data_IF_757025244055
#
_entry.id   IF_757025244055
#
_cell.length_a   1.000
_cell.length_b   1.000
_cell.length_c   1.000
_cell.angle_alpha   90.00
_cell.angle_beta   90.00
_cell.angle_gamma   90.00
#
_symmetry.space_group_name_H-M   'P 1'
#
loop_
_entity.id
_entity.type
_entity.pdbx_description
1 polymer ?
#
# COMPACT_ATOMS: atom_id res chain seq x y z
N UNK A 1 -25.13 -8.68 -7.00
CA UNK A 1 -23.85 -9.05 -7.97
C UNK A 1 -23.51 -10.17 -7.56
N UNK A 2 -23.02 -11.57 -7.88
CA UNK A 2 -22.47 -12.93 -7.59
C UNK A 2 -21.19 -12.92 -8.62
N UNK A 3 -19.83 -12.83 -7.83
CA UNK A 3 -18.78 -12.96 -8.72
C UNK A 3 -18.37 -14.00 -8.41
N UNK A 4 -18.19 -14.96 -9.79
CA UNK A 4 -17.18 -16.14 -8.89
C UNK A 4 -15.83 -16.13 -9.46
N UNK A 5 -15.29 -16.46 -8.81
CA UNK A 5 -13.96 -16.19 -8.30
C UNK A 5 -13.16 -17.61 -8.46
N UNK A 6 -12.80 -17.99 -9.78
CA UNK A 6 -11.91 -19.67 -9.64
C UNK A 6 -10.09 -19.66 -9.20
N UNK A 7 -9.66 -20.77 -8.63
CA UNK A 7 -8.24 -20.48 -7.83
C UNK A 7 -8.77 -19.60 -6.63
N UNK A 8 -9.17 -19.34 -6.13
CA UNK A 8 -9.72 -18.30 -4.73
C UNK A 8 -8.82 -18.41 -3.71
N UNK A 9 -8.31 -20.23 -3.22
CA UNK A 9 -7.63 -20.83 -2.64
C UNK A 9 -5.93 -19.84 -2.53
N UNK A 10 -5.80 -19.33 -4.10
CA UNK A 10 -4.25 -19.25 -4.58
C UNK A 10 -3.58 -17.69 -4.00
N UNK A 11 -2.66 -17.22 -4.36
CA UNK A 11 -2.42 -16.12 -4.19
C UNK A 11 -3.15 -15.03 -4.46
N UNK A 12 -3.25 -14.79 -5.57
CA UNK A 12 -4.45 -13.41 -6.50
C UNK A 12 -5.84 -13.63 -5.75
N UNK A 13 -5.85 -15.19 -5.76
CA UNK A 13 -7.45 -15.03 -5.70
C UNK A 13 -7.76 -14.96 -3.90
N UNK A 14 -7.02 -15.25 -2.75
CA UNK A 14 -7.02 -15.02 -1.70
C UNK A 14 -7.31 -13.38 -1.37
N UNK A 15 -6.01 -12.69 -2.03
CA UNK A 15 -6.47 -11.02 -1.99
C UNK A 15 -7.44 -10.48 -2.64
N UNK A 16 -7.89 -10.72 -3.82
CA UNK A 16 -9.17 -10.55 -4.69
C UNK A 16 -10.49 -11.06 -3.67
N UNK A 17 -10.76 -12.46 -3.12
CA UNK A 17 -12.04 -12.60 -2.41
C UNK A 17 -12.03 -11.57 -1.16
N UNK A 18 -11.02 -11.39 -0.56
CA UNK A 18 -10.66 -10.53 0.61
C UNK A 18 -11.12 -9.13 0.33
N UNK A 19 -11.09 -8.52 -0.99
CA UNK A 19 -11.37 -7.09 -1.32
C UNK A 19 -12.96 -7.27 -1.75
N UNK A 20 -13.19 -7.92 -2.70
CA UNK A 20 -14.36 -8.47 -3.02
C UNK A 20 -15.67 -8.18 -1.94
N UNK A 21 -14.89 -8.65 -0.73
CA UNK A 21 -15.99 -9.10 0.31
C UNK A 21 -16.46 -7.47 1.07
N UNK A 22 -15.14 -6.76 1.03
CA UNK A 22 -15.55 -5.15 1.77
C UNK A 22 -16.72 -4.40 0.54
N UNK A 23 -17.07 -5.00 -0.14
CA UNK A 23 -17.90 -4.15 -1.37
C UNK A 23 -19.51 -4.57 -1.04
N UNK A 24 -20.04 -3.31 -1.18
CA UNK A 24 -21.56 -3.14 -0.78
C UNK A 24 -21.96 -3.97 -2.14
N UNK A 25 -23.03 -5.10 -1.88
CA UNK A 25 -23.58 -5.77 -3.02
C UNK A 25 -23.14 -6.69 -4.09
N UNK A 26 -21.76 -7.05 -3.60
CA UNK A 26 -20.79 -8.52 -3.78
C UNK A 26 -21.08 -9.75 -3.21
N UNK A 27 -21.79 -10.68 -3.40
CA UNK A 27 -21.32 -11.98 -3.16
C UNK A 27 -20.45 -12.74 -3.88
N UNK A 28 -19.56 -13.27 -3.18
CA UNK A 28 -18.19 -14.19 -3.78
C UNK A 28 -18.38 -15.50 -3.76
N UNK A 29 -18.75 -15.99 -4.84
CA UNK A 29 -19.14 -17.64 -4.87
C UNK A 29 -17.08 -17.52 -5.29
N UNK A 30 -16.61 -18.61 -4.51
CA UNK A 30 -15.35 -18.89 -4.24
C UNK A 30 -15.44 -20.40 -4.42
N UNK A 31 -14.59 -20.85 -5.61
CA UNK A 31 -14.26 -22.18 -6.41
C UNK A 31 -12.62 -22.49 -6.41
N UNK A 32 -12.44 -23.72 -5.76
CA UNK A 32 -11.04 -24.40 -6.30
C UNK A 32 -10.95 -25.67 -6.16
N UNK A 33 -9.99 -26.08 -6.79
CA UNK A 33 -10.17 -27.70 -6.75
C UNK A 33 -10.30 -28.31 -5.69
N UNK A 34 -11.14 -29.86 -6.10
CA UNK A 34 -12.00 -30.13 -4.72
C UNK A 34 -12.93 -29.76 -4.70
N UNK A 35 -13.39 -28.68 -5.15
CA UNK A 35 -15.14 -28.12 -4.81
C UNK A 35 -15.70 -28.44 -6.30
N UNK A 36 -15.55 -29.59 -6.96
CA UNK A 36 -15.93 -29.99 -8.62
C UNK A 36 -17.53 -29.57 -8.27
N UNK A 37 -18.18 -30.51 -7.12
CA UNK A 37 -19.48 -30.48 -7.19
C UNK A 37 -20.25 -29.02 -6.81
N UNK A 38 -19.89 -27.92 -6.67
CA UNK A 38 -20.03 -26.95 -6.56
C UNK A 38 -20.20 -25.90 -7.78
N UNK A 39 -19.17 -26.13 -8.28
CA UNK A 39 -19.23 -25.02 -10.12
C UNK A 39 -20.62 -24.79 -10.77
N UNK A 40 -20.98 -26.27 -11.05
CA UNK A 40 -22.07 -26.05 -11.97
C UNK A 40 -23.33 -25.44 -11.31
N UNK A 41 -23.45 -25.18 -9.91
CA UNK A 41 -24.15 -24.33 -9.37
C UNK A 41 -23.86 -22.31 -9.33
N UNK A 42 -22.45 -22.66 -9.32
CA UNK A 42 -21.02 -21.33 -9.08
C UNK A 42 -22.22 -20.69 -10.73
N UNK A 43 -21.42 -21.35 -11.78
CA UNK A 43 -21.81 -21.32 -13.34
C UNK A 43 -23.00 -20.99 -13.48
N UNK A 44 -23.73 -21.36 -13.12
CA UNK A 44 -25.63 -21.63 -13.21
C UNK A 44 -26.09 -19.69 -12.90
N UNK A 45 -25.59 -19.21 -11.33
CA UNK A 45 -25.62 -18.00 -11.15
C UNK A 45 -25.08 -16.93 -11.54
N UNK A 46 -23.56 -16.95 -11.49
CA UNK A 46 -22.85 -15.58 -11.36
C UNK A 46 -23.17 -14.77 -12.14
N UNK A 47 -22.62 -13.53 -11.73
CA UNK A 47 -22.80 -12.44 -12.66
C UNK A 47 -22.11 -11.74 -13.54
N UNK A 48 -20.62 -12.17 -12.64
CA UNK A 48 -19.36 -12.53 -13.18
C UNK A 48 -18.20 -13.19 -12.72
N UNK A 49 -17.61 -13.45 -13.91
CA UNK A 49 -16.39 -14.61 -13.68
C UNK A 49 -15.16 -13.78 -13.69
N UNK A 50 -14.24 -14.28 -12.50
CA UNK A 50 -12.68 -14.08 -12.38
C UNK A 50 -11.77 -15.50 -12.43
N UNK A 51 -11.42 -15.60 -13.86
CA UNK A 51 -10.63 -16.86 -14.49
C UNK A 51 -9.00 -16.61 -13.67
N UNK A 52 -8.82 -17.31 -12.09
CA UNK A 52 -7.70 -17.35 -11.88
C UNK A 52 -6.84 -18.54 -11.82
N UNK A 53 -7.66 -19.70 -11.79
CA UNK A 53 -7.31 -20.68 -11.60
C UNK A 53 -6.15 -21.23 -13.03
N UNK A 54 -5.19 -21.91 -12.42
CA UNK A 54 -4.34 -22.24 -13.52
C UNK A 54 -3.30 -22.89 -13.33
N UNK A 55 -2.51 -23.87 -13.49
CA UNK A 55 -0.77 -24.79 -13.23
C UNK A 55 0.13 -23.89 -14.01
N UNK A 56 0.65 -23.69 -12.83
CA UNK A 56 2.52 -22.95 -13.18
C UNK A 56 3.44 -23.83 -13.34
N UNK A 57 3.64 -25.31 -12.02
CA UNK A 57 4.36 -25.83 -11.69
C UNK A 57 3.67 -27.51 -12.14
N UNK A 58 3.74 -28.17 -12.99
CA UNK A 58 2.97 -29.25 -12.85
C UNK A 58 4.00 -30.01 -12.98
N UNK A 59 3.41 -31.43 -12.55
CA UNK A 59 3.99 -32.90 -12.58
C UNK A 59 5.23 -33.18 -14.08
N UNK A 60 3.96 -33.36 -14.49
CA UNK A 60 3.91 -33.54 -16.04
C UNK A 60 3.22 -32.22 -16.77
N UNK A 61 3.92 -32.00 -18.06
CA UNK A 61 3.75 -31.11 -18.97
C UNK A 61 2.34 -31.15 -19.74
N UNK A 62 1.56 -32.45 -19.51
CA UNK A 62 0.11 -32.75 -19.59
C UNK A 62 -0.56 -31.81 -19.07
N UNK A 63 -0.44 -31.70 -17.72
CA UNK A 63 -1.06 -30.66 -16.53
C UNK A 63 -1.53 -29.44 -16.95
N UNK A 64 -0.27 -29.07 -17.76
CA UNK A 64 0.02 -27.75 -18.75
C UNK A 64 -1.85 -27.42 -19.39
N UNK A 65 -1.76 -28.12 -20.42
CA UNK A 65 -2.94 -28.87 -21.34
C UNK A 65 -4.15 -28.62 -20.37
N UNK A 66 -4.51 -29.82 -19.89
CA UNK A 66 -5.42 -30.09 -19.01
C UNK A 66 -5.80 -28.87 -18.20
N UNK A 67 -5.05 -28.17 -16.79
CA UNK A 67 -5.42 -27.02 -16.22
C UNK A 67 -5.70 -26.17 -16.58
N UNK A 68 -4.52 -25.11 -17.79
CA UNK A 68 -4.87 -24.02 -18.47
C UNK A 68 -5.94 -24.42 -19.23
N UNK A 69 -5.43 -24.90 -20.01
CA UNK A 69 -6.70 -24.87 -21.37
C UNK A 69 -7.83 -25.36 -21.59
N UNK A 70 -7.78 -26.48 -21.23
CA UNK A 70 -9.21 -27.53 -20.90
C UNK A 70 -10.12 -27.33 -20.36
N UNK A 71 -9.52 -26.67 -19.18
CA UNK A 71 -11.17 -26.36 -17.51
C UNK A 71 -11.00 -25.08 -18.15
N UNK A 72 -10.70 -24.09 -18.80
CA UNK A 72 -10.75 -22.69 -19.57
C UNK A 72 -11.94 -22.97 -20.21
N UNK A 73 -11.66 -23.54 -21.08
CA UNK A 73 -12.87 -24.61 -21.83
C UNK A 73 -14.14 -24.91 -21.53
N UNK A 74 -13.92 -25.58 -20.75
CA UNK A 74 -14.96 -26.20 -20.24
C UNK A 74 -16.13 -25.68 -19.56
N UNK A 75 -15.19 -24.62 -18.37
CA UNK A 75 -15.83 -22.94 -18.07
C UNK A 75 -16.82 -22.18 -19.04
N UNK A 76 -16.28 -21.64 -20.11
CA UNK A 76 -16.64 -20.69 -21.14
C UNK A 76 -17.46 -21.39 -22.12
N UNK A 77 -17.73 -22.81 -22.30
CA UNK A 77 -18.50 -23.90 -22.92
C UNK A 77 -19.96 -23.81 -22.17
N UNK A 78 -20.18 -23.63 -21.01
CA UNK A 78 -21.13 -23.71 -19.64
C UNK A 78 -21.93 -22.72 -20.26
N UNK A 79 -20.79 -21.42 -19.84
CA UNK A 79 -20.74 -20.00 -19.91
C UNK A 79 -21.80 -19.49 -21.05
N UNK A 80 -21.33 -20.06 -21.87
CA UNK A 80 -21.58 -19.48 -23.35
C UNK A 80 -23.44 -19.89 -23.87
N UNK A 81 -23.86 -21.05 -23.21
CA UNK A 81 -25.17 -21.88 -23.52
C UNK A 81 -25.61 -21.38 -22.58
N UNK A 82 -25.60 -20.20 -21.74
CA UNK A 82 -26.69 -19.41 -21.24
C UNK A 82 -27.44 -18.36 -22.01
N UNK A 83 -28.41 -18.51 -21.46
CA UNK A 83 -29.21 -16.73 -22.11
C UNK A 83 -28.57 -15.53 -22.35
N UNK A 84 -28.32 -15.17 -21.00
CA UNK A 84 -26.97 -14.55 -20.46
C UNK A 84 -25.94 -14.10 -20.05
N UNK A 85 -24.68 -14.79 -20.65
CA UNK A 85 -23.63 -14.99 -20.73
C UNK A 85 -23.06 -13.70 -20.06
N UNK A 86 -22.41 -14.25 -19.21
CA UNK A 86 -21.86 -13.59 -17.92
C UNK A 86 -20.26 -12.73 -18.43
N UNK A 87 -19.90 -11.80 -18.18
CA UNK A 87 -18.67 -10.89 -18.52
C UNK A 87 -17.39 -12.29 -17.76
N UNK A 88 -16.53 -12.21 -18.65
CA UNK A 88 -15.06 -12.78 -18.31
C UNK A 88 -13.82 -12.38 -18.21
N UNK A 89 -13.20 -12.51 -16.85
CA UNK A 89 -11.41 -11.78 -16.82
C UNK A 89 -10.67 -13.14 -16.77
N UNK A 90 -9.86 -13.23 -17.20
CA UNK A 90 -8.51 -14.19 -17.17
C UNK A 90 -7.23 -13.39 -17.32
N UNK A 91 -6.95 -14.49 -16.01
CA UNK A 91 -5.50 -13.51 -15.36
C UNK A 91 -4.42 -14.79 -16.13
N UNK A 92 -4.10 -14.01 -17.27
CA UNK A 92 -2.89 -14.63 -17.98
C UNK A 92 -1.61 -14.17 -17.35
N UNK A 93 -0.29 -14.07 -18.34
CA UNK A 93 0.86 -13.79 -18.32
C UNK A 93 1.68 -13.21 -19.17
N UNK A 94 2.66 -12.18 -19.04
CA UNK A 94 3.36 -12.23 -20.13
C UNK A 94 4.13 -13.00 -20.67
N UNK A 95 4.41 -14.41 -20.11
CA UNK A 95 4.96 -15.50 -20.51
C UNK A 95 3.90 -15.90 -21.85
N UNK A 96 3.04 -15.74 -22.39
CA UNK A 96 1.86 -15.98 -22.76
C UNK A 96 2.82 -15.43 -24.65
N UNK A 97 3.48 -15.16 -24.33
CA UNK A 97 4.03 -14.26 -25.73
C UNK A 97 5.43 -15.40 -25.75
N UNK A 98 6.04 -16.32 -24.61
CA UNK A 98 7.05 -16.90 -25.25
C UNK A 98 6.65 -18.31 -25.60
N UNK A 99 7.70 -19.53 -26.28
CA UNK A 99 7.67 -20.26 -27.12
C UNK A 99 7.99 -21.38 -26.08
N UNK A 100 7.11 -21.26 -24.99
CA UNK A 100 7.54 -22.55 -24.15
C UNK A 100 5.89 -23.03 -23.93
N UNK A 101 6.09 -24.98 -23.28
CA UNK A 101 4.34 -25.25 -23.09
C UNK A 101 3.73 -24.26 -21.99
N UNK A 102 4.10 -23.47 -20.96
CA UNK A 102 3.47 -22.80 -20.15
C UNK A 102 2.97 -21.77 -21.11
N UNK A 103 4.07 -20.70 -21.59
CA UNK A 103 3.05 -19.88 -22.53
C UNK A 103 1.97 -20.21 -23.92
N UNK A 104 2.57 -21.27 -24.44
CA UNK A 104 1.61 -21.73 -24.69
C UNK A 104 -0.03 -22.13 -24.79
N UNK A 105 0.42 -23.02 -23.12
CA UNK A 105 -1.02 -22.83 -22.57
C UNK A 105 -1.92 -21.77 -22.46
N UNK A 106 -1.18 -20.82 -21.88
CA UNK A 106 -1.53 -19.23 -21.53
C UNK A 106 -2.35 -18.62 -22.47
N UNK A 107 -1.60 -18.93 -23.79
CA UNK A 107 -2.01 -18.09 -25.14
C UNK A 107 -3.15 -18.86 -25.59
N UNK A 108 -3.33 -19.74 -25.45
CA UNK A 108 -4.78 -21.06 -25.74
C UNK A 108 -5.91 -20.09 -24.90
N UNK A 109 -5.56 -20.31 -23.45
CA UNK A 109 -6.26 -19.87 -22.62
C UNK A 109 -6.91 -18.13 -23.33
N UNK A 110 -6.29 -17.58 -23.69
CA UNK A 110 -6.65 -16.27 -24.15
C UNK A 110 -7.90 -16.58 -25.31
N UNK A 111 -7.02 -17.14 -26.26
CA UNK A 111 -7.75 -17.28 -27.93
C UNK A 111 -9.14 -17.90 -27.25
N UNK A 112 -9.01 -18.78 -26.10
CA UNK A 112 -10.38 -18.97 -26.33
C UNK A 112 -11.43 -18.44 -25.01
N UNK A 113 -10.91 -17.52 -24.20
CA UNK A 113 -11.74 -16.59 -23.75
C UNK A 113 -12.16 -15.15 -24.60
N UNK A 114 -10.89 -14.96 -25.84
CA UNK A 114 -11.59 -13.80 -26.82
C UNK A 114 -12.72 -14.11 -27.86
N UNK A 115 -12.24 -15.71 -28.53
CA UNK A 115 -13.72 -16.12 -29.18
C UNK A 115 -14.95 -16.62 -28.47
N UNK A 116 -14.87 -16.42 -27.10
CA UNK A 116 -16.41 -16.89 -26.45
C UNK A 116 -16.88 -15.08 -26.13
N UNK A 117 -16.11 -14.35 -26.42
CA UNK A 117 -16.77 -12.67 -26.13
C UNK A 117 -16.91 -12.26 -27.60
N UNK A 118 -16.17 -12.93 -28.94
CA UNK A 118 -17.05 -12.64 -29.85
C UNK A 118 -18.28 -13.67 -30.17
N UNK A 119 -18.46 -14.88 -29.77
CA UNK A 119 -19.25 -15.57 -29.84
C UNK A 119 -20.67 -15.51 -29.39
N UNK A 120 -20.44 -14.92 -27.60
CA UNK A 120 -21.88 -14.81 -27.45
C UNK A 120 -22.10 -13.23 -26.60
N UNK A 121 -20.94 -12.08 -27.59
CA UNK A 121 -21.78 -10.59 -27.13
C UNK A 121 -20.98 -10.10 -25.23
N UNK A 122 -20.04 -11.20 -24.45
CA UNK A 122 -20.07 -10.90 -23.25
C UNK A 122 -18.65 -10.11 -23.03
N UNK A 123 -18.47 -8.95 -22.31
CA UNK A 123 -17.35 -8.46 -22.00
C UNK A 123 -16.29 -9.63 -22.00
N UNK A 124 -14.78 -9.40 -22.14
CA UNK A 124 -13.67 -9.84 -21.83
C UNK A 124 -12.69 -9.43 -21.52
N UNK A 125 -11.99 -9.23 -20.27
CA UNK A 125 -10.77 -8.89 -19.75
C UNK A 125 -9.77 -9.88 -19.64
N UNK A 126 -8.71 -9.73 -20.68
CA UNK A 126 -7.50 -10.42 -20.49
C UNK A 126 -6.21 -9.84 -19.70
N UNK A 127 -5.88 -9.84 -18.60
CA UNK A 127 -4.77 -9.58 -17.90
C UNK A 127 -3.13 -10.04 -17.96
N UNK A 128 -2.47 -9.70 -18.76
CA UNK A 128 -0.98 -10.70 -19.09
C UNK A 128 0.01 -10.12 -17.71
N UNK A 129 -0.13 -10.19 -16.58
CA UNK A 129 0.55 -10.07 -15.13
C UNK A 129 1.65 -10.50 -15.24
N UNK A 130 2.82 -9.26 -15.56
CA UNK A 130 4.09 -9.54 -14.93
C UNK A 130 3.84 -10.66 -13.34
N UNK A 131 5.84 -10.41 -12.80
CA UNK A 131 6.60 -11.23 -11.96
C UNK A 131 5.64 -10.25 -10.58
N UNK A 132 4.32 -11.06 -10.10
CA UNK A 132 3.48 -10.50 -9.14
C UNK A 132 3.96 -10.86 -7.47
N UNK A 133 4.15 -9.55 -6.94
CA UNK A 133 4.49 -10.00 -5.22
C UNK A 133 3.56 -9.05 -4.60
N UNK A 134 3.75 -9.73 -3.07
CA UNK A 134 2.78 -8.84 -1.86
C UNK A 134 2.24 -10.08 -1.02
N UNK A 135 1.43 -9.28 -0.32
CA UNK A 135 1.01 -10.52 0.76
C UNK A 135 0.53 -11.69 0.62
N UNK A 136 0.55 -13.05 1.58
CA UNK A 136 0.55 -14.18 1.13
C UNK A 136 0.88 -14.74 -0.49
N UNK A 137 2.16 -14.52 -0.65
CA UNK A 137 2.88 -14.73 -1.99
C UNK A 137 3.73 -16.20 -1.10
N UNK A 138 3.25 -16.65 -2.31
CA UNK A 138 4.21 -18.20 -1.18
C UNK A 138 5.53 -18.46 -2.01
N UNK A 139 6.66 -18.70 -0.92
CA UNK A 139 7.82 -18.88 -0.60
C UNK A 139 8.22 -19.88 -1.73
N UNK A 140 9.44 -20.18 -2.02
CA UNK A 140 9.87 -21.50 -2.34
C UNK A 140 9.23 -21.98 -3.35
N UNK A 141 8.23 -21.20 -4.65
CA UNK A 141 7.17 -21.44 -5.13
C UNK A 141 7.55 -20.55 -6.66
N UNK A 142 6.86 -19.31 -6.89
CA UNK A 142 7.05 -18.58 -8.17
C UNK A 142 7.13 -17.67 -8.57
N UNK A 143 7.88 -16.70 -7.17
CA UNK A 143 8.16 -15.81 -7.11
C UNK A 143 9.67 -15.76 -5.80
N UNK A 144 10.27 -14.73 -6.70
CA UNK A 144 11.97 -14.65 -6.15
C UNK A 144 12.16 -13.57 -5.36
N UNK A 145 11.08 -12.64 -5.19
CA UNK A 145 10.67 -11.95 -4.24
C UNK A 145 10.07 -12.38 -3.22
N UNK A 146 9.07 -13.45 -3.20
CA UNK A 146 8.36 -13.97 -2.12
C UNK A 146 9.19 -14.98 -1.25
N UNK A 147 9.98 -15.59 -2.02
CA UNK A 147 11.35 -16.13 -1.28
C UNK A 147 12.30 -15.70 -0.62
N UNK A 148 13.13 -14.89 -0.65
CA UNK A 148 13.92 -13.87 -0.70
C UNK A 148 13.47 -13.09 0.63
N UNK A 149 12.21 -12.52 1.08
CA UNK A 149 11.66 -11.94 1.93
C UNK A 149 11.48 -12.95 2.99
N UNK A 150 10.70 -14.20 2.77
CA UNK A 150 10.74 -15.35 3.37
C UNK A 150 12.11 -15.68 4.36
N UNK A 151 13.03 -15.94 3.47
CA UNK A 151 14.42 -16.44 3.82
C UNK A 151 14.86 -15.54 4.41
N UNK A 152 15.34 -13.96 3.97
CA UNK A 152 15.68 -13.07 4.93
C UNK A 152 14.90 -12.57 6.39
N UNK A 153 13.64 -12.73 6.47
CA UNK A 153 13.12 -12.54 7.60
C UNK A 153 12.96 -13.94 8.64
N UNK A 154 13.88 -14.81 8.13
CA UNK A 154 14.17 -16.01 9.28
C UNK A 154 15.53 -16.41 8.95
N UNK A 155 16.38 -15.44 8.63
CA UNK A 155 18.35 -15.89 8.90
C UNK A 155 18.29 -16.90 7.72
N UNK A 156 17.64 -17.19 6.80
CA UNK A 156 17.64 -18.46 6.18
C UNK A 156 18.61 -17.93 4.52
N UNK A 157 19.60 -19.17 4.21
CA UNK A 157 20.22 -18.40 2.81
C UNK A 157 19.62 -17.76 1.69
N UNK A 158 20.26 -17.09 0.94
CA UNK A 158 19.56 -16.55 -0.44
C UNK A 158 20.50 -17.11 -1.46
N UNK A 159 20.22 -17.39 -2.44
CA UNK A 159 20.87 -16.86 -3.90
C UNK A 159 20.52 -16.29 -5.15
N UNK A 160 21.35 -15.22 -5.36
CA UNK A 160 21.40 -14.05 -6.20
C UNK A 160 22.53 -14.06 -7.04
N UNK A 161 22.19 -15.13 -8.33
CA UNK A 161 23.24 -15.86 -9.46
C UNK A 161 23.51 -14.21 -10.63
N UNK A 162 22.73 -13.15 -10.55
CA UNK A 162 23.34 -12.43 -11.19
C UNK A 162 22.31 -11.18 -10.54
N UNK A 163 23.33 -10.38 -10.36
CA UNK A 163 22.55 -9.10 -9.54
C UNK A 163 22.12 -7.94 -10.04
N UNK A 164 22.82 -7.75 -11.58
CA UNK A 164 22.48 -6.86 -12.48
C UNK A 164 21.07 -7.44 -13.30
N UNK A 165 20.62 -8.47 -13.31
CA UNK A 165 19.28 -8.87 -13.58
C UNK A 165 18.57 -8.18 -13.57
N UNK A 166 17.52 -8.05 -14.17
CA UNK A 166 16.15 -7.13 -13.94
C UNK A 166 15.13 -7.93 -14.21
N UNK A 167 14.07 -7.71 -13.42
CA UNK A 167 12.81 -8.07 -13.40
C UNK A 167 11.82 -7.43 -12.87
N UNK A 168 10.59 -7.30 -13.56
CA UNK A 168 8.98 -6.38 -13.60
C UNK A 168 8.46 -6.96 -12.93
N UNK A 169 8.04 -5.94 -11.93
CA UNK A 169 7.09 -6.72 -10.84
C UNK A 169 5.75 -5.81 -10.83
N UNK A 170 4.44 -6.35 -10.41
CA UNK A 170 3.68 -5.80 -10.45
C UNK A 170 3.33 -5.88 -8.84
N UNK A 171 2.47 -5.17 -8.01
CA UNK A 171 2.10 -5.24 -6.79
C UNK A 171 0.54 -6.02 -6.70
N UNK A 172 0.63 -6.71 -5.82
CA UNK A 172 -0.70 -7.76 -5.56
C UNK A 172 -1.88 -6.94 -5.65
N UNK A 173 -2.12 -5.30 -4.81
CA UNK A 173 -2.88 -4.79 -4.73
C UNK A 173 -3.17 -3.79 -5.85
N UNK A 174 -2.51 -3.67 -6.86
CA UNK A 174 -2.64 -3.00 -7.65
C UNK A 174 -3.20 -3.71 -8.33
N UNK A 175 -2.70 -5.05 -9.00
CA UNK A 175 -3.76 -6.68 -9.43
C UNK A 175 -5.03 -6.38 -9.34
N UNK A 176 -5.33 -6.80 -7.70
CA UNK A 176 -6.88 -6.67 -7.08
C UNK A 176 -7.57 -5.41 -7.50
N UNK A 177 -7.35 -3.91 -7.01
CA UNK A 177 -7.70 -2.68 -8.02
C UNK A 177 -8.20 -2.81 -9.15
N UNK A 178 -6.78 -3.15 -10.27
CA UNK A 178 -7.58 -3.62 -11.76
C UNK A 178 -8.79 -4.46 -11.99
N UNK A 179 -8.20 -5.39 -11.33
CA UNK A 179 -9.54 -6.84 -11.41
C UNK A 179 -10.83 -6.09 -10.89
N UNK A 180 -10.96 -5.53 -9.72
CA UNK A 180 -11.98 -4.70 -9.22
C UNK A 180 -12.79 -3.35 -10.29
N UNK A 181 -12.15 -2.82 -10.83
CA UNK A 181 -12.54 -1.91 -11.42
C UNK A 181 -13.38 -2.38 -12.70
N UNK A 182 -12.80 -3.62 -13.31
CA UNK A 182 -13.79 -4.06 -13.95
C UNK A 182 -15.62 -4.58 -14.16
N UNK A 183 -14.96 -5.49 -12.55
CA UNK A 183 -16.11 -5.61 -11.95
C UNK A 183 -17.42 -4.42 -11.51
N UNK A 184 -16.93 -3.29 -11.04
CA UNK A 184 -17.77 -2.01 -10.78
C UNK A 184 -18.42 -1.21 -12.36
N UNK A 185 -16.92 -1.20 -13.22
CA UNK A 185 -17.62 -0.71 -14.73
C UNK A 185 -18.74 -1.84 -15.21
N UNK A 186 -18.96 -3.37 -14.82
CA UNK A 186 -20.04 -4.01 -15.78
C UNK A 186 -21.02 -3.36 -14.59
N UNK A 187 -20.67 -3.51 -13.10
CA UNK A 187 -22.19 -3.59 -12.61
C UNK A 187 -22.99 -1.93 -12.60
N UNK A 188 -21.77 -0.96 -13.28
CA UNK A 188 -22.36 0.42 -13.96
C UNK A 188 -22.80 0.66 -14.70
N UNK A 189 -22.82 -0.60 -15.66
CA UNK A 189 -22.87 -0.69 -17.41
C UNK A 189 -22.94 0.30 -18.02
N UNK A 190 -21.24 0.73 -17.89
CA UNK A 190 -20.66 1.45 -18.03
C UNK A 190 -20.11 0.53 -19.48
N UNK A 191 -19.56 -0.99 -19.56
CA UNK A 191 -19.16 -1.78 -20.70
C UNK A 191 -20.86 -1.89 -20.94
N UNK A 192 -20.93 -1.61 -22.32
CA UNK A 192 -22.24 -1.87 -22.85
C UNK A 192 -21.63 -2.21 -24.42
N UNK A 193 -21.83 -3.45 -24.63
CA UNK A 193 -21.39 -4.13 -25.80
C UNK A 193 -22.65 -3.64 -26.66
N UNK A 194 -22.17 -2.23 -27.38
CA UNK A 194 -22.71 -1.98 -28.45
C UNK A 194 -22.85 -2.67 -29.97
N UNK A 195 -22.86 -3.66 -30.27
CA UNK A 195 -23.23 -3.86 -31.92
C UNK A 195 -24.07 -3.31 -32.21
N UNK A 196 -23.86 -2.14 -33.08
CA UNK A 196 -24.26 -1.36 -33.74
C UNK A 196 -26.13 -1.38 -33.55
N UNK A 197 -26.10 0.30 -32.94
CA UNK A 197 -27.27 0.84 -33.18
C UNK A 197 -27.45 2.24 -32.16
N UNK A 198 -27.86 2.75 -32.81
CA UNK A 198 -28.28 4.57 -31.85
C UNK A 198 -29.21 4.50 -31.09
N UNK A 199 -28.72 4.97 -30.08
CA UNK A 199 -29.51 4.75 -28.96
C UNK A 199 -29.60 6.68 -28.42
N UNK A 200 -30.63 6.97 -28.39
CA UNK A 200 -31.42 8.60 -28.48
C UNK A 200 -30.86 8.60 -27.35
N UNK A 201 -30.50 9.74 -26.51
CA UNK A 201 -30.14 10.08 -25.11
C UNK A 201 -31.74 10.03 -24.15
N UNK A 202 -31.21 9.44 -22.78
CA UNK A 202 -31.97 9.76 -21.71
C UNK A 202 -31.07 9.77 -20.83
N UNK A 203 -31.53 10.71 -20.16
CA UNK A 203 -30.56 11.56 -18.83
C UNK A 203 -30.56 10.65 -17.83
N UNK A 204 -29.77 10.32 -17.38
CA UNK A 204 -29.75 9.02 -16.22
C UNK A 204 -29.55 10.06 -14.82
N UNK A 205 -30.38 10.94 -14.15
CA UNK A 205 -30.65 11.02 -12.70
C UNK A 205 -30.08 10.06 -11.96
N UNK A 206 -29.23 10.00 -10.81
CA UNK A 206 -28.74 9.33 -10.04
C UNK A 206 -29.48 9.70 -9.13
N UNK A 207 -30.72 9.18 -8.63
CA UNK A 207 -30.78 9.05 -7.24
C UNK A 207 -30.67 8.22 -5.83
N UNK A 208 -29.91 8.41 -4.99
CA UNK A 208 -29.91 7.64 -3.70
C UNK A 208 -29.36 7.04 -3.72
N UNK A 209 -28.19 7.06 -2.81
CA UNK A 209 -27.31 6.38 -1.61
C UNK A 209 -26.79 7.68 -0.76
N UNK A 210 -27.60 7.21 0.37
CA UNK A 210 -27.56 8.05 1.23
C UNK A 210 -26.22 7.93 2.35
N UNK A 211 -25.60 9.25 2.20
CA UNK A 211 -24.29 9.12 3.24
C UNK A 211 -24.79 10.50 3.57
N UNK A 212 -25.36 10.60 5.06
CA UNK A 212 -25.08 11.62 5.82
C UNK A 212 -23.65 12.36 5.63
N UNK A 213 -23.11 13.52 5.00
CA UNK A 213 -22.07 13.96 5.30
C UNK A 213 -22.76 15.59 5.97
N UNK A 214 -21.97 15.39 7.46
CA UNK A 214 -21.63 16.51 8.46
C UNK A 214 -21.39 17.47 7.49
N UNK A 215 -23.02 18.84 7.65
CA UNK A 215 -22.78 19.79 7.14
C UNK A 215 -22.11 20.68 7.96
N UNK A 216 -21.26 20.68 8.38
CA UNK A 216 -20.53 21.59 9.58
C UNK A 216 -19.10 22.62 8.65
N UNK A 217 -18.35 22.09 8.03
CA UNK A 217 -17.19 22.51 7.35
C UNK A 217 -17.46 23.08 6.41
N UNK A 218 -18.09 23.87 5.41
CA UNK A 218 -18.35 24.49 4.27
C UNK A 218 -19.00 26.36 4.74
N UNK A 219 -19.00 26.38 5.72
CA UNK A 219 -19.58 27.69 5.79
C UNK A 219 -18.04 28.98 6.24
N UNK A 220 -17.34 28.34 6.86
CA UNK A 220 -15.78 29.16 7.55
C UNK A 220 -14.85 29.31 5.77
N UNK A 221 -15.37 28.35 4.83
CA UNK A 221 -14.11 28.55 3.73
C UNK A 221 -14.59 29.68 2.62
N UNK A 222 -15.56 30.01 2.94
CA UNK A 222 -15.97 31.40 2.02
C UNK A 222 -16.20 32.84 2.50
N UNK A 223 -16.00 32.85 3.36
CA UNK A 223 -15.84 33.96 4.01
C UNK A 223 -13.81 34.83 4.03
N UNK A 224 -13.05 33.85 3.85
CA UNK A 224 -11.69 34.02 3.53
C UNK A 224 -11.46 33.85 2.25
N UNK A 225 -12.08 33.88 0.99
CA UNK A 225 -11.41 34.23 -0.20
C UNK A 225 -11.72 35.10 -0.73
N UNK A 226 -12.62 36.04 -0.09
CA UNK A 226 -12.56 37.60 -0.66
C UNK A 226 -11.78 38.72 -0.28
N UNK A 227 -10.40 38.72 0.50
CA UNK A 227 -9.01 39.42 0.80
C UNK A 227 -8.19 39.01 0.47
N UNK A 228 -8.01 38.57 -0.62
CA UNK A 228 -6.35 38.06 -0.90
C UNK A 228 -6.29 38.14 -2.25
N UNK A 229 -6.11 38.90 -3.00
CA UNK A 229 -5.50 38.99 -4.54
C UNK A 229 -3.87 38.74 -4.43
N UNK A 230 -3.98 37.57 -5.52
CA UNK A 230 -3.05 37.20 -6.54
C UNK A 230 -1.68 37.26 -5.79
N UNK A 231 -1.76 35.51 -5.75
CA UNK A 231 -0.47 34.56 -5.73
C UNK A 231 -0.24 33.23 -5.71
N UNK A 232 -0.10 32.53 -6.77
CA UNK A 232 -0.51 30.97 -6.39
C UNK A 232 0.76 30.28 -5.45
N UNK A 233 -0.13 29.61 -4.51
CA UNK A 233 0.92 28.73 -4.34
C UNK A 233 -0.15 27.42 -3.98
N UNK A 234 0.22 26.27 -4.72
CA UNK A 234 -0.51 24.97 -4.57
C UNK A 234 -0.80 24.31 -3.55
N UNK A 235 -1.52 23.65 -2.49
CA UNK A 235 -1.67 23.58 -1.21
C UNK A 235 -2.71 22.87 -1.26
N UNK A 236 -2.41 21.30 -0.90
CA UNK A 236 -4.12 20.37 -0.55
C UNK A 236 -4.65 19.64 -1.54
N UNK A 237 -4.26 18.49 -1.92
CA UNK A 237 -4.47 17.16 -1.82
C UNK A 237 -4.02 15.83 -1.00
N UNK A 238 -5.24 15.88 -0.07
CA UNK A 238 -4.96 14.54 0.95
C UNK A 238 -6.99 15.09 1.31
N UNK A 239 -7.89 14.52 0.41
CA UNK A 239 -9.10 14.09 1.08
C UNK A 239 -9.99 13.94 -0.20
N UNK A 240 -9.65 14.07 -1.37
CA UNK A 240 -10.64 13.49 -2.87
C UNK A 240 -10.35 12.26 -3.40
N UNK A 241 -10.13 11.33 -2.63
CA UNK A 241 -9.59 10.17 -3.50
C UNK A 241 -10.88 9.44 -4.35
N UNK A 242 -11.64 9.57 -3.43
CA UNK A 242 -13.22 9.02 -3.67
C UNK A 242 -13.59 9.29 -4.59
N UNK A 243 -13.63 10.70 -5.32
CA UNK A 243 -14.59 11.59 -6.52
C UNK A 243 -13.38 12.13 -7.55
N UNK A 244 -12.52 11.85 -7.37
CA UNK A 244 -12.10 11.79 -8.70
C UNK A 244 -11.27 10.82 -9.39
N UNK A 245 -11.66 9.31 -8.46
CA UNK A 245 -11.16 8.47 -9.20
C UNK A 245 -12.38 7.91 -9.92
N UNK A 246 -13.52 8.48 -9.78
CA UNK A 246 -15.08 8.21 -10.56
C UNK A 246 -14.39 9.02 -11.68
N UNK A 247 -14.40 10.89 -11.92
CA UNK A 247 -14.64 11.95 -12.95
C UNK A 247 -13.50 11.61 -13.88
N UNK A 248 -11.75 11.12 -13.22
CA UNK A 248 -10.92 10.65 -13.90
C UNK A 248 -11.31 9.73 -14.93
N UNK A 249 -11.86 8.29 -14.70
CA UNK A 249 -12.44 7.43 -15.89
C UNK A 249 -13.35 7.79 -16.59
N UNK A 250 -13.97 8.88 -16.07
CA UNK A 250 -15.14 9.43 -17.22
C UNK A 250 -14.71 9.88 -18.45
N UNK A 251 -13.87 10.95 -18.27
CA UNK A 251 -12.98 11.66 -18.79
C UNK A 251 -12.49 11.12 -20.44
N UNK A 252 -11.50 9.71 -19.98
CA UNK A 252 -10.43 9.32 -21.31
C UNK A 252 -11.42 8.58 -22.28
N UNK A 253 -12.49 8.02 -21.69
CA UNK A 253 -13.01 6.74 -22.56
C UNK A 253 -14.55 6.90 -23.06
N UNK A 254 -14.41 8.18 -24.19
CA UNK A 254 -15.16 8.36 -24.83
C UNK A 254 -14.90 7.68 -26.50
N UNK A 255 -13.86 7.22 -26.66
CA UNK A 255 -13.46 6.83 -28.26
C UNK A 255 -14.20 5.06 -28.03
N UNK A 256 -15.17 4.50 -28.76
CA UNK A 256 -15.52 3.46 -28.86
C UNK A 256 -14.26 2.97 -28.88
N UNK A 257 -13.65 1.84 -28.06
CA UNK A 257 -12.30 0.86 -28.45
C UNK A 257 -12.99 -0.44 -29.10
N UNK A 258 -12.38 -0.27 -30.38
CA UNK A 258 -12.14 -1.48 -30.79
C UNK A 258 -11.61 -2.44 -29.12
N UNK A 259 -11.75 -3.36 -29.14
CA UNK A 259 -11.47 -4.64 -28.50
C UNK A 259 -10.08 -4.72 -27.53
N UNK A 260 -9.64 -3.39 -26.72
CA UNK A 260 -8.57 -3.69 -26.23
C UNK A 260 -8.24 -5.15 -25.22
N UNK A 261 -8.29 -6.12 -25.84
CA UNK A 261 -8.14 -7.17 -25.43
C UNK A 261 -7.69 -7.69 -24.27
N UNK A 262 -5.97 -7.07 -24.28
CA UNK A 262 -5.12 -7.67 -23.57
C UNK A 262 -4.24 -6.93 -22.59
N UNK A 263 -4.66 -6.97 -22.03
CA UNK A 263 -4.14 -5.91 -20.79
C UNK A 263 -3.03 -5.82 -19.43
N UNK A 264 -2.59 -4.92 -19.21
CA UNK A 264 -1.56 -4.74 -18.26
C UNK A 264 -1.64 -4.19 -16.73
N UNK A 265 -0.73 -4.34 -16.18
CA UNK A 265 -1.12 -3.69 -14.51
C UNK A 265 -0.32 -2.44 -13.98
N UNK A 266 -1.03 -1.15 -14.22
CA UNK A 266 0.28 -0.47 -13.58
C UNK A 266 -0.48 -0.01 -12.54
N UNK A 267 0.58 0.87 -11.34
CA UNK A 267 2.38 0.70 -11.46
C UNK A 267 2.78 -0.21 -11.85
N UNK A 268 3.74 -0.91 -12.85
CA UNK A 268 5.05 -1.75 -12.90
C UNK A 268 6.48 -0.93 -12.10
N UNK A 269 6.95 -2.23 -12.04
CA UNK A 269 8.36 -1.63 -11.25
C UNK A 269 9.42 -2.85 -12.02
N UNK A 270 10.15 -1.97 -12.88
CA UNK A 270 10.95 -2.65 -13.11
C UNK A 270 12.83 -2.34 -12.22
N UNK A 271 14.02 -3.58 -11.56
CA UNK A 271 14.26 -3.63 -10.39
C UNK A 271 15.24 -4.34 -10.72
N UNK A 272 16.79 -4.14 -10.62
CA UNK A 272 17.93 -5.42 -10.36
C UNK A 272 17.55 -6.30 -9.57
N UNK A 273 17.77 -7.27 -9.28
CA UNK A 273 17.87 -8.31 -8.30
C UNK A 273 18.67 -8.04 -7.08
N UNK A 274 19.76 -7.62 -7.81
CA UNK A 274 20.74 -7.14 -6.59
C UNK A 274 19.74 -5.79 -5.85
N UNK A 275 19.19 -4.73 -6.30
CA UNK A 275 18.49 -3.73 -5.27
C UNK A 275 17.60 -4.23 -4.86
N UNK A 276 16.62 -5.24 -4.98
CA UNK A 276 15.30 -6.21 -4.47
C UNK A 276 16.40 -6.64 -2.84
N UNK A 277 17.23 -7.18 -3.06
CA UNK A 277 17.83 -8.12 -1.97
C UNK A 277 18.33 -6.82 -1.10
N UNK A 278 19.14 -6.15 -1.71
CA UNK A 278 19.55 -5.27 -0.75
C UNK A 278 18.64 -3.95 -0.03
N UNK A 279 17.50 -3.72 -0.75
CA UNK A 279 16.27 -3.55 0.48
C UNK A 279 15.68 -4.34 1.38
N UNK A 280 15.41 -5.40 1.00
CA UNK A 280 14.93 -6.23 1.84
C UNK A 280 15.77 -6.58 2.96
N UNK A 281 17.17 -7.04 2.79
CA UNK A 281 18.57 -6.82 3.92
C UNK A 281 18.33 -5.46 4.82
N UNK A 282 18.20 -4.57 4.14
CA UNK A 282 17.97 -3.21 5.16
C UNK A 282 16.85 -3.12 5.79
N UNK A 283 15.58 -3.39 5.20
CA UNK A 283 14.35 -3.73 6.01
C UNK A 283 14.61 -4.83 7.50
N UNK A 284 15.46 -5.99 6.90
CA UNK A 284 15.59 -6.92 8.20
C UNK A 284 16.87 -6.51 9.06
N UNK A 285 17.27 -5.44 8.82
CA UNK A 285 18.42 -4.92 9.88
C UNK A 285 17.43 -3.20 10.53
N UNK A 286 16.50 -3.35 10.42
CA UNK A 286 15.58 -2.17 10.86
C UNK A 286 15.42 -1.91 12.62
N UNK A 287 15.31 -3.21 13.39
CA UNK A 287 15.26 -3.61 14.56
C UNK A 287 17.11 -3.06 15.17
N UNK A 288 18.13 -2.96 14.31
CA UNK A 288 18.94 -2.48 14.95
C UNK A 288 19.82 -1.10 14.72
N UNK A 289 19.16 -0.58 13.83
CA UNK A 289 19.54 0.92 12.84
C UNK A 289 18.26 2.26 13.34
N UNK A 290 17.07 0.99 13.43
CA UNK A 290 15.68 1.95 14.05
C UNK A 290 15.58 2.55 12.75
N UNK A 291 15.66 2.21 11.81
CA UNK A 291 15.91 2.56 10.14
C UNK A 291 14.46 2.85 9.23
N UNK A 292 14.06 3.58 9.19
CA UNK A 292 12.44 3.17 8.68
C UNK A 292 12.84 3.45 6.79
N UNK A 293 12.48 2.18 6.16
CA UNK A 293 12.49 2.37 4.71
C UNK A 293 12.19 4.00 3.92
N UNK A 294 12.45 4.20 2.88
CA UNK A 294 11.84 5.35 2.22
C UNK A 294 10.62 4.97 1.76
N UNK A 295 9.33 6.02 2.75
CA UNK A 295 7.47 5.50 2.41
C UNK A 295 7.56 5.94 1.22
N UNK A 296 7.98 7.28 0.51
CA UNK A 296 8.14 8.31 -0.37
C UNK A 296 8.15 7.19 -1.55
N UNK A 297 8.91 6.29 -2.06
CA UNK A 297 9.45 5.43 -3.09
C UNK A 297 8.04 4.19 -3.08
N UNK A 298 7.32 4.29 -4.38
CA UNK A 298 6.35 3.28 -4.33
C UNK A 298 6.36 1.91 -4.52
N UNK A 299 7.58 1.63 -4.71
CA UNK A 299 8.46 0.43 -4.59
C UNK A 299 8.70 0.01 -3.80
N UNK A 300 9.60 0.58 -2.65
CA UNK A 300 10.46 0.38 -1.80
C UNK A 300 8.85 0.23 -0.05
N UNK A 301 8.06 0.84 -0.02
CA UNK A 301 6.73 0.75 0.66
C UNK A 301 6.30 -0.40 0.02
N UNK A 302 5.96 -0.92 -0.60
CA UNK A 302 4.98 -2.05 -1.14
C UNK A 302 5.99 -3.04 -1.17
N UNK A 303 7.48 -3.04 -1.32
CA UNK A 303 8.53 -4.29 -0.58
C UNK A 303 8.18 -4.57 0.55
N UNK A 304 8.78 -3.50 1.28
CA UNK A 304 8.37 -3.29 3.01
C UNK A 304 7.10 -3.85 2.90
N UNK A 305 6.01 -3.36 3.40
CA UNK A 305 4.72 -4.38 3.07
C UNK A 305 5.11 -5.62 2.93
N UNK A 306 5.41 -5.88 1.90
CA UNK A 306 5.46 -7.80 1.82
C UNK A 306 6.31 -8.20 2.66
N UNK A 307 7.73 -8.00 2.99
CA UNK A 307 8.91 -7.92 3.89
C UNK A 307 8.02 -8.19 5.71
N UNK A 308 7.07 -6.88 5.88
CA UNK A 308 6.48 -7.39 6.97
C UNK A 308 5.49 -8.45 7.27
N UNK A 309 4.55 -8.31 6.19
CA UNK A 309 3.67 -9.67 5.94
C UNK A 309 4.15 -11.24 5.84
N UNK A 310 5.42 -11.41 5.85
CA UNK A 310 6.36 -12.71 5.75
C UNK A 310 7.11 -12.52 6.95
N UNK A 311 7.12 -11.79 7.82
CA UNK A 311 8.16 -11.70 8.80
C UNK A 311 7.32 -13.04 10.10
N UNK A 312 8.11 -14.13 10.96
CA UNK A 312 7.56 -14.87 11.61
C UNK A 312 6.86 -13.97 13.17
N UNK A 313 6.35 -14.89 13.49
CA UNK A 313 5.04 -14.19 14.75
C UNK A 313 6.21 -13.47 15.83
N UNK A 314 7.29 -14.08 16.31
CA UNK A 314 7.99 -13.89 17.12
C UNK A 314 9.06 -12.67 17.23
N UNK A 315 9.11 -12.15 15.26
CA UNK A 315 9.52 -11.24 14.75
C UNK A 315 8.84 -9.83 15.21
N UNK A 316 7.07 -9.77 15.42
CA UNK A 316 6.99 -8.36 15.50
C UNK A 316 6.81 -7.46 16.35
N UNK A 317 7.55 -7.83 17.23
CA UNK A 317 8.50 -7.03 18.44
C UNK A 317 10.11 -6.63 18.38
N UNK A 318 10.83 -6.17 18.58
CA UNK A 318 11.83 -6.39 18.95
C UNK A 318 12.23 -4.95 20.53
N UNK A 319 13.12 -5.23 21.15
CA UNK A 319 13.27 -4.30 22.01
C UNK A 319 14.60 -3.49 22.06
N UNK A 320 14.21 -2.30 22.31
CA UNK A 320 15.05 -0.86 22.70
C UNK A 320 15.76 -0.89 23.41
N UNK A 321 17.13 -0.32 22.65
CA UNK A 321 18.50 -0.14 23.54
C UNK A 321 18.03 1.44 24.27
N UNK A 322 17.75 1.51 25.50
CA UNK A 322 17.20 2.14 26.51
C UNK A 322 18.81 2.66 27.54
N UNK A 323 18.76 4.12 27.28
CA UNK A 323 20.26 4.66 28.18
C UNK A 323 19.86 5.18 29.03
N UNK A 324 20.27 4.39 30.56
CA UNK A 324 19.84 5.36 31.77
C UNK A 324 21.06 5.63 32.59
N UNK A 325 20.80 6.81 33.43
CA UNK A 325 21.71 7.09 34.18
C UNK A 325 21.08 7.39 35.64
N UNK A 326 21.52 8.69 36.68
CA UNK A 326 21.10 9.10 38.08
C UNK A 326 19.83 10.61 37.46
N UNK A 327 19.61 10.82 36.27
CA UNK A 327 18.75 11.62 35.87
C UNK A 327 17.55 10.87 34.98
N UNK A 328 17.04 9.77 34.68
CA UNK A 328 16.25 9.02 34.29
C UNK A 328 16.90 7.71 32.53
N UNK A 329 16.34 7.98 31.87
CA UNK A 329 16.34 7.78 30.88
C UNK A 329 16.31 7.83 29.41
N UNK A 330 17.14 7.81 28.32
CA UNK A 330 16.43 7.92 26.80
C UNK A 330 16.68 6.98 25.94
N UNK A 331 15.84 6.59 25.04
CA UNK A 331 15.38 5.87 24.16
C UNK A 331 15.23 6.25 22.46
N UNK A 332 16.25 6.08 21.81
CA UNK A 332 15.42 6.18 20.49
C UNK A 332 14.60 5.15 20.03
N UNK A 333 13.65 5.47 19.03
CA UNK A 333 12.72 4.68 18.67
C UNK A 333 12.70 3.76 16.91
N UNK A 334 13.05 5.51 16.52
CA UNK A 334 12.90 5.68 15.11
C UNK A 334 13.81 6.31 14.73
N UNK A 335 14.46 6.25 13.37
CA UNK A 335 15.15 7.24 12.96
C UNK A 335 14.48 6.85 11.08
N UNK A 336 14.21 8.03 10.51
CA UNK A 336 13.96 8.14 9.04
C UNK A 336 15.47 9.11 8.38
N UNK A 337 15.89 9.24 7.23
CA UNK A 337 17.13 9.80 6.62
C UNK A 337 15.87 10.80 6.20
N UNK A 338 15.08 11.21 5.89
CA UNK A 338 14.31 12.61 5.26
C UNK A 338 13.77 13.42 6.45
N UNK A 339 13.63 12.35 7.40
CA UNK A 339 12.49 13.36 8.75
C UNK A 339 13.05 12.63 10.29
N UNK A 340 14.30 12.66 10.14
CA UNK A 340 15.08 12.66 11.32
C UNK A 340 14.74 11.48 12.02
N UNK A 341 14.94 12.23 13.52
CA UNK A 341 14.48 10.70 14.74
C UNK A 341 12.89 10.89 15.48
N UNK A 342 12.78 9.94 15.96
CA UNK A 342 11.88 10.05 17.18
C UNK A 342 12.39 9.34 18.67
N UNK A 343 12.49 9.71 19.86
CA UNK A 343 12.92 9.34 20.71
C UNK A 343 11.97 9.73 21.96
N UNK A 344 12.42 8.59 23.08
CA UNK A 344 11.74 8.75 24.72
C UNK A 344 12.44 9.41 25.53
N UNK A 345 11.75 10.38 26.39
CA UNK A 345 13.42 10.76 27.34
C UNK A 345 12.18 10.36 28.80
N UNK A 346 12.42 10.06 29.51
CA UNK A 346 12.02 9.69 31.16
C UNK A 346 13.11 10.75 31.55
N UNK A 347 12.67 11.76 32.75
CA UNK A 347 13.26 12.90 33.51
C UNK A 347 12.64 12.46 34.85
N UNK A 348 13.96 12.27 36.21
CA UNK A 348 13.21 11.97 37.36
C UNK A 348 12.83 13.38 38.22
N UNK A 349 12.05 13.29 39.38
CA UNK A 349 11.33 14.95 39.89
C UNK A 349 13.11 15.81 40.30
N UNK A 350 12.86 16.88 39.64
CA UNK A 350 14.08 18.04 39.69
C UNK A 350 14.77 17.47 38.61
N UNK A 351 15.22 16.81 38.20
CA UNK A 351 15.90 16.90 36.75
C UNK A 351 15.89 17.80 35.83
N UNK A 352 16.95 18.32 35.30
CA UNK A 352 17.18 19.48 34.16
C UNK A 352 18.11 18.45 32.82
N UNK A 353 17.86 18.43 31.85
CA UNK A 353 18.14 18.23 30.36
C UNK A 353 18.05 19.15 29.44
N UNK A 354 19.00 18.71 28.54
CA UNK A 354 19.56 20.08 27.28
C UNK A 354 20.15 20.71 27.85
N UNK A 355 20.50 22.06 27.86
CA UNK A 355 21.24 23.15 27.94
C UNK A 355 22.32 23.47 27.19
N UNK A 356 21.97 23.45 25.82
CA UNK A 356 22.36 23.80 24.85
C UNK A 356 21.81 24.36 23.77
N UNK A 357 22.39 24.28 22.73
CA UNK A 357 21.58 25.45 20.80
C UNK A 357 22.57 24.74 19.65
N UNK A 358 21.36 25.03 19.01
CA UNK A 358 21.50 24.45 17.34
C UNK A 358 21.80 25.60 16.49
N UNK A 359 22.62 25.44 15.27
CA UNK A 359 22.31 26.28 13.91
C UNK A 359 21.34 25.70 13.25
N UNK A 360 20.99 24.56 12.52
CA UNK A 360 20.63 24.02 11.43
C UNK A 360 19.31 22.95 12.16
N UNK A 361 19.56 22.15 13.17
CA UNK A 361 18.95 21.59 14.16
C UNK A 361 17.21 21.70 14.81
N UNK A 362 16.73 21.36 14.66
CA UNK A 362 15.46 21.84 15.01
C UNK A 362 14.40 20.40 16.10
N UNK A 363 13.73 20.40 16.95
CA UNK A 363 13.33 19.66 17.70
C UNK A 363 11.91 19.77 17.83
N UNK A 364 10.83 18.81 18.84
CA UNK A 364 9.59 19.14 18.94
C UNK A 364 9.73 18.42 19.86
N UNK A 365 9.22 19.34 21.35
CA UNK A 365 9.06 18.07 22.58
C UNK A 365 7.17 18.05 22.74
N UNK A 366 7.05 17.40 23.27
CA UNK A 366 5.74 16.23 23.75
C UNK A 366 5.93 15.94 24.97
N UNK A 367 5.14 16.92 26.12
CA UNK A 367 5.09 15.74 27.73
C UNK A 367 3.81 15.06 27.43
N UNK A 368 3.52 13.81 27.56
CA UNK A 368 2.87 12.81 27.58
C UNK A 368 2.69 12.07 29.10
N UNK A 369 3.27 12.39 29.86
CA UNK A 369 3.55 11.81 31.21
C UNK A 369 3.86 13.20 32.46
N UNK A 370 3.84 13.61 33.88
CA UNK A 370 4.13 14.09 34.37
C UNK A 370 4.26 15.66 34.29
N UNK A 371 4.81 16.72 35.06
CA UNK A 371 4.74 17.84 34.41
C UNK A 371 6.37 18.61 34.42
N UNK A 372 5.97 19.22 33.80
CA UNK A 372 7.18 20.04 33.00
C UNK A 372 7.02 21.78 32.73
N UNK A 373 8.69 22.45 32.72
CA UNK A 373 8.91 23.88 32.45
C UNK A 373 9.97 23.42 31.22
N UNK A 374 9.87 23.95 29.82
CA UNK A 374 11.00 23.93 28.99
C UNK A 374 11.03 25.42 28.70
N UNK A 375 12.53 25.79 28.50
CA UNK A 375 13.03 27.10 29.03
C UNK A 375 14.16 27.67 27.94
N UNK A 376 13.83 28.75 27.18
CA UNK A 376 14.32 29.31 26.07
C UNK A 376 15.33 30.52 26.55
N UNK A 377 16.68 30.99 25.88
CA UNK A 377 17.34 32.06 26.29
C UNK A 377 18.06 31.88 24.85
N UNK A 378 18.23 33.55 24.20
CA UNK A 378 18.86 33.29 23.08
C UNK A 378 20.11 33.41 23.37
N UNK A 379 20.76 32.23 22.16
CA UNK A 379 21.64 31.77 22.46
C UNK A 379 23.19 33.41 22.39
N UNK A 380 22.94 33.79 21.55
CA UNK A 380 24.14 35.25 21.25
C UNK A 380 23.95 36.49 22.35
N UNK A 381 23.08 36.11 23.41
CA UNK A 381 22.82 37.09 24.15
C UNK A 381 22.09 36.71 26.08
N UNK A 382 23.23 36.93 26.75
CA UNK A 382 23.07 36.56 27.76
C UNK A 382 22.30 37.40 28.46
N UNK A 383 21.82 38.22 28.28
CA UNK A 383 21.08 39.54 28.72
C UNK A 383 19.50 39.04 28.53
N UNK A 384 18.97 38.35 27.20
CA UNK A 384 17.77 38.00 27.07
C UNK A 384 16.80 37.67 28.22
N UNK A 385 15.94 38.19 27.40
CA UNK A 385 14.69 37.27 28.81
C UNK A 385 14.88 35.20 28.37
N UNK A 386 14.80 35.21 29.56
CA UNK A 386 14.02 33.54 29.44
C UNK A 386 12.60 33.80 28.73
N UNK A 387 12.19 32.95 28.08
CA UNK A 387 10.79 32.65 27.78
C UNK A 387 10.31 31.20 28.62
N UNK A 388 9.54 30.56 29.22
CA UNK A 388 8.85 29.72 29.45
C UNK A 388 7.82 29.07 29.30
N UNK A 389 7.76 27.66 28.88
CA UNK A 389 6.42 26.79 28.71
C UNK A 389 5.88 25.68 29.72
N UNK A 390 5.28 26.30 30.44
CA UNK A 390 4.09 25.04 31.19
C UNK A 390 3.76 24.12 30.46
N UNK A 391 4.37 22.91 31.28
CA UNK A 391 4.21 21.31 29.68
C UNK A 391 3.28 19.84 30.67
N UNK A 392 2.28 19.56 30.85
CA UNK A 392 2.25 18.07 31.12
C UNK A 392 1.44 17.31 30.13
N UNK A 393 1.21 15.94 30.66
CA UNK A 393 0.75 14.97 30.52
C UNK A 393 -0.64 14.85 30.28
N UNK A 394 -1.57 16.21 30.96
CA UNK A 394 -2.59 16.16 31.12
C UNK A 394 -3.27 17.13 30.11
N UNK A 395 -2.55 18.24 29.52
CA UNK A 395 -2.74 18.92 28.19
C UNK A 395 -1.33 18.66 27.49
N UNK A 396 -1.82 18.02 26.19
CA UNK A 396 -1.02 17.85 25.12
C UNK A 396 -0.17 18.80 24.50
N UNK A 397 0.71 19.45 24.38
CA UNK A 397 1.10 21.08 23.64
C UNK A 397 2.66 20.28 23.07
N UNK A 398 2.54 20.63 21.56
CA UNK A 398 3.92 20.61 21.34
C UNK A 398 4.79 21.76 21.64
N UNK A 399 5.66 21.71 21.70
CA UNK A 399 6.50 22.91 21.78
C UNK A 399 7.79 23.13 20.70
N UNK A 400 8.17 23.76 20.37
CA UNK A 400 9.13 23.60 19.09
C UNK A 400 10.71 24.06 20.01
N UNK A 401 11.40 23.92 19.62
CA UNK A 401 12.77 23.87 19.94
C UNK A 401 13.43 24.75 18.44
N UNK A 402 13.07 26.30 18.74
CA UNK A 402 13.75 26.96 17.41
C UNK A 402 15.47 26.69 17.43
N UNK A 403 16.35 26.88 15.66
CA UNK A 403 17.52 27.04 16.25
C UNK A 403 17.90 28.22 16.86
N UNK A 404 18.77 28.71 16.96
CA UNK A 404 19.89 29.64 17.74
C UNK A 404 19.32 30.14 19.64
N UNK A 405 18.22 29.62 19.57
CA UNK A 405 17.93 29.56 21.09
C UNK A 405 18.43 28.20 22.38
N UNK A 406 19.35 28.33 23.14
CA UNK A 406 19.50 27.67 24.49
C UNK A 406 18.48 27.13 24.71
N UNK A 407 18.43 26.13 25.16
CA UNK A 407 17.36 25.70 25.80
C UNK A 407 17.09 24.35 26.56
N UNK A 408 16.52 24.02 27.85
CA UNK A 408 16.24 22.93 28.65
C UNK A 408 15.01 22.69 29.03
N UNK A 409 14.63 21.24 29.52
CA UNK A 409 13.79 21.07 30.03
C UNK A 409 13.96 20.14 31.33
N UNK A 410 13.07 21.17 32.62
CA UNK A 410 12.80 20.84 33.43
C UNK A 410 11.81 19.70 34.87
N UNK A 411 11.92 18.90 34.94
CA UNK A 411 10.61 18.33 35.54
C UNK A 411 10.63 18.82 36.77
N UNK A 412 9.62 19.76 36.94
CA UNK A 412 9.00 20.42 38.01
C UNK A 412 7.81 19.92 39.39
N UNK A 413 7.71 18.24 38.66
CA UNK A 413 6.48 17.43 38.98
C UNK A 413 7.21 16.57 40.27
N UNK A 414 6.69 15.78 40.79
CA UNK A 414 6.99 14.83 41.69
C UNK A 414 6.54 13.24 41.77
N UNK A 415 6.79 13.01 40.47
CA UNK A 415 7.13 11.93 39.72
C UNK A 415 7.51 12.31 38.11
N UNK A 416 8.17 10.59 37.25
CA UNK A 416 8.87 10.78 36.66
C UNK A 416 8.15 11.51 35.95
N UNK A 417 8.49 12.29 34.83
CA UNK A 417 8.13 13.09 33.84
C UNK A 417 8.63 11.93 32.17
N UNK A 418 7.59 11.74 31.04
CA UNK A 418 8.07 11.06 29.93
C UNK A 418 7.79 12.49 29.11
N UNK A 419 8.73 12.32 28.07
CA UNK A 419 8.83 13.56 26.95
C UNK A 419 8.96 12.69 25.70
N UNK A 420 8.06 12.90 24.63
CA UNK A 420 8.27 12.73 23.38
C UNK A 420 8.96 13.48 22.79
N UNK A 421 9.90 13.46 21.77
CA UNK A 421 11.09 14.06 21.29
C UNK A 421 11.25 13.53 19.86
N UNK A 422 11.13 14.72 19.08
CA UNK A 422 11.40 14.73 17.25
C UNK A 422 12.66 15.06 16.71
N UNK A 423 13.74 15.27 16.49
CA UNK A 423 14.39 15.71 15.85
C UNK A 423 14.50 15.66 14.47
N UNK A 424 14.70 17.23 13.55
CA UNK A 424 14.58 17.16 12.44
C UNK A 424 15.96 15.85 11.53
N UNK A 425 16.70 15.55 12.31
CA UNK A 425 17.96 14.62 11.87
C UNK A 425 18.05 13.54 12.51
N UNK A 426 18.72 12.56 12.30
CA UNK A 426 19.27 11.70 13.17
C UNK A 426 20.38 12.27 13.48
N UNK A 427 21.27 11.86 15.27
CA UNK A 427 22.06 12.00 15.71
C UNK A 427 23.12 11.76 15.21
N UNK A 428 24.51 12.55 15.01
CA UNK A 428 26.00 12.07 14.18
C UNK A 428 26.85 12.39 15.12
N UNK A 429 27.18 11.59 16.10
CA UNK A 429 28.22 12.05 16.88
C UNK A 429 29.43 12.67 16.66
N UNK A 430 29.96 12.69 15.43
CA UNK A 430 31.31 12.98 14.55
C UNK A 430 30.81 14.36 14.18
N UNK A 431 29.18 15.04 13.78
CA UNK A 431 29.04 16.24 13.63
C UNK A 431 27.86 16.49 14.13
N UNK A 432 27.83 16.42 15.73
CA UNK A 432 26.65 17.08 16.14
C UNK A 432 26.42 18.71 15.79
N UNK A 433 25.57 18.78 15.60
CA UNK A 433 24.64 20.44 15.63
C UNK A 433 24.10 20.57 17.12
N UNK A 434 25.05 20.74 18.21
CA UNK A 434 24.71 20.75 19.44
C UNK A 434 25.56 21.52 20.10
N UNK A 435 25.54 22.59 20.74
CA UNK A 435 26.56 22.78 21.81
C UNK A 435 26.20 23.50 22.89
N UNK A 436 26.98 23.08 23.99
CA UNK A 436 26.37 23.32 25.32
C UNK A 436 26.62 24.91 25.50
N UNK A 437 25.04 25.34 26.42
CA UNK A 437 24.74 26.57 26.84
C UNK A 437 23.61 26.31 27.53
N UNK A 438 24.22 26.79 28.71
CA UNK A 438 23.39 26.99 30.00
C UNK A 438 21.96 28.12 29.72
N UNK A 439 20.78 27.60 29.98
CA UNK A 439 19.80 28.84 29.85
C UNK A 439 19.74 29.82 30.56
#
# INVERSE_FOLDING_TARGET
MKVLVTGAKGFVGRNLCLALRQMSGIEVLKYDLGDEAKLDGFLAECDFVMHLAGVNRPKDPEEFKTGNTVFTEDILDRLAARSNPPPVLLSSSIQAALDNDYGKSKKAAEDAVLAYGEKTGAAVFVYRLANVFGKWCRPNYNSVVATWVYNIARDLPIMVRDPEATVTLVYIDDVVKNFISKVVSCKLGVVSCELGGRVSGSEFRVSGCGLETNRFSLQRSREAEEQRGSAGVVLGQDLQDGQDYVDGMAAKDTECAKWESILSIEPAYTRSLGEIVDLIRSFHDEPNTLMVPNQMDGFTKKLYSTYLAALPEDKFSYPLTTHCDNRGSFTETLHSAERGQVSVNVSKPGITKGQHWHHTKHEKFLVVSGIGEINFRMADDASSPIISYKVSGEKLEVVRIPPGYTHNIVNVGDTDMVTVMWANEVFDPENPDTFRLDV
#
